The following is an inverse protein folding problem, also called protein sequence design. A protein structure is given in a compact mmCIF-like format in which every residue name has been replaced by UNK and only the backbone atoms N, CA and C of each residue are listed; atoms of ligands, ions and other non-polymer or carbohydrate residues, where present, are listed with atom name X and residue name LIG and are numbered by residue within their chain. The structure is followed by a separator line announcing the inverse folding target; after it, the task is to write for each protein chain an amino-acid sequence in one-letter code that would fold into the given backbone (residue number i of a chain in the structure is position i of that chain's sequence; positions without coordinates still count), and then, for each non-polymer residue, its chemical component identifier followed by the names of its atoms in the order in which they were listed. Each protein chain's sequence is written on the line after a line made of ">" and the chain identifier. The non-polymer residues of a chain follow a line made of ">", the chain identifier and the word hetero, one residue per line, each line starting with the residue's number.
data_IF_064041032376
#
_entry.id   IF_064041032376
#
_cell.length_a   1.000
_cell.length_b   1.000
_cell.length_c   1.000
_cell.angle_alpha   90.00
_cell.angle_beta   90.00
_cell.angle_gamma   90.00
#
_symmetry.space_group_name_H-M   'P 1'
#
loop_
_entity.id
_entity.type
_entity.pdbx_description
1 polymer ?
#
# COMPACT_ATOMS: atom_id res chain seq x y z
N UNK A 1 23.68 -9.63 2.46
CA UNK A 1 22.05 -9.75 2.24
C UNK A 1 21.45 -10.89 1.19
N UNK A 2 20.55 -11.55 1.84
CA UNK A 2 20.15 -12.97 0.81
C UNK A 2 18.76 -12.24 0.18
N UNK A 3 18.85 -12.76 -1.02
CA UNK A 3 17.80 -12.63 -1.77
C UNK A 3 16.77 -13.94 -1.97
N UNK A 4 17.11 -14.68 -0.83
CA UNK A 4 15.89 -16.14 -0.49
C UNK A 4 15.68 -15.88 0.50
N UNK A 5 14.25 -16.06 1.43
CA UNK A 5 13.33 -16.25 2.20
C UNK A 5 13.80 -17.37 2.89
N UNK A 6 13.30 -16.90 4.53
CA UNK A 6 14.39 -18.46 5.21
C UNK A 6 13.25 -19.45 5.32
N UNK A 7 12.88 -19.88 5.98
CA UNK A 7 12.30 -21.07 6.17
C UNK A 7 10.78 -20.63 6.74
N UNK A 8 10.91 -20.06 7.48
CA UNK A 8 9.86 -19.17 8.62
C UNK A 8 9.30 -18.15 7.47
N UNK A 9 9.79 -17.59 6.83
CA UNK A 9 9.28 -16.46 5.68
C UNK A 9 8.80 -16.93 4.69
N UNK A 10 9.47 -18.02 4.32
CA UNK A 10 8.54 -18.81 3.52
C UNK A 10 7.46 -19.93 3.69
N UNK A 11 7.35 -20.53 4.78
CA UNK A 11 5.97 -21.05 5.85
C UNK A 11 5.02 -20.04 5.76
N UNK A 12 5.45 -18.48 6.49
CA UNK A 12 4.23 -17.25 6.21
C UNK A 12 3.62 -17.18 5.47
N UNK A 13 4.62 -17.09 4.37
CA UNK A 13 4.18 -16.89 2.66
C UNK A 13 3.40 -17.41 2.17
N UNK A 14 4.06 -19.20 2.35
CA UNK A 14 2.84 -20.51 2.16
C UNK A 14 1.28 -20.29 2.44
N UNK A 15 1.73 -20.41 4.11
CA UNK A 15 0.17 -20.54 4.45
C UNK A 15 -0.77 -18.55 4.47
N UNK A 16 -0.20 -17.80 4.05
CA UNK A 16 -0.63 -16.56 3.13
C UNK A 16 -2.05 -16.93 1.95
N UNK A 17 -0.79 -17.68 1.31
CA UNK A 17 -1.37 -18.08 -0.55
C UNK A 17 -2.38 -19.19 -0.09
N UNK A 18 -2.03 -19.71 0.70
CA UNK A 18 -3.23 -20.92 1.04
C UNK A 18 -4.15 -20.73 1.05
N UNK A 19 -4.36 -19.56 2.34
CA UNK A 19 -6.03 -18.56 2.86
C UNK A 19 -6.64 -18.41 2.00
N UNK A 20 -6.14 -17.21 1.27
CA UNK A 20 -5.80 -16.21 0.52
C UNK A 20 -6.57 -16.79 -0.98
N UNK A 21 -6.16 -17.72 -1.42
CA UNK A 21 -6.31 -18.55 -2.34
C UNK A 21 -7.64 -19.32 -2.11
N UNK A 22 -8.01 -19.57 -0.91
CA UNK A 22 -9.28 -20.80 0.05
C UNK A 22 -10.52 -19.76 0.17
N UNK A 23 -9.59 -18.73 0.57
CA UNK A 23 -11.17 -17.93 1.56
C UNK A 23 -11.47 -16.03 0.61
N UNK A 24 -10.46 -15.77 -0.31
CA UNK A 24 -10.63 -14.44 -0.95
C UNK A 24 -9.95 -14.54 -2.16
N UNK A 25 -11.05 -15.67 -3.18
CA UNK A 25 -10.64 -15.80 -4.47
C UNK A 25 -10.95 -14.49 -5.51
N UNK A 26 -10.21 -14.55 -6.82
CA UNK A 26 -10.80 -12.97 -7.28
C UNK A 26 -12.09 -12.29 -7.33
N UNK A 27 -12.95 -13.95 -7.25
CA UNK A 27 -14.78 -13.51 -7.07
C UNK A 27 -15.09 -13.10 -5.99
N UNK A 28 -14.46 -12.55 -4.85
CA UNK A 28 -14.88 -12.21 -3.34
C UNK A 28 -14.55 -10.62 -3.69
N UNK A 29 -13.37 -10.46 -4.42
CA UNK A 29 -13.05 -8.78 -4.62
C UNK A 29 -14.09 -8.24 -5.83
N UNK A 30 -14.53 -9.16 -6.57
CA UNK A 30 -15.79 -8.98 -7.76
C UNK A 30 -17.04 -8.97 -6.98
N UNK A 31 -17.70 -9.55 -5.85
CA UNK A 31 -18.65 -9.65 -5.00
C UNK A 31 -18.42 -7.95 -4.11
N UNK A 32 -17.42 -7.89 -3.82
CA UNK A 32 -17.17 -6.47 -2.88
C UNK A 32 -17.71 -5.42 -3.83
N UNK A 33 -17.22 -5.41 -4.83
CA UNK A 33 -17.32 -4.14 -5.75
C UNK A 33 -18.89 -4.19 -6.41
N UNK A 34 -19.44 -5.31 -6.65
CA UNK A 34 -20.51 -5.55 -7.70
C UNK A 34 -21.95 -5.25 -6.31
N UNK A 35 -21.79 -4.99 -4.80
CA UNK A 35 -22.88 -5.30 -4.32
C UNK A 35 -22.56 -4.07 -3.76
N UNK A 36 -21.04 -2.95 -4.01
CA UNK A 36 -20.75 -1.64 -3.35
C UNK A 36 -20.81 -1.39 -1.99
N UNK A 37 -19.98 -2.63 -1.51
CA UNK A 37 -19.70 -2.69 0.40
C UNK A 37 -19.52 -1.29 1.07
N UNK A 38 -20.36 -0.96 1.65
CA UNK A 38 -19.73 -0.14 2.43
C UNK A 38 -18.58 0.38 3.29
N UNK A 39 -18.36 -0.80 3.72
CA UNK A 39 -16.04 -0.58 3.76
C UNK A 39 -15.67 -0.60 2.96
N UNK A 40 -15.67 -1.22 1.39
CA UNK A 40 -14.71 -1.92 0.71
C UNK A 40 -13.65 -2.62 1.26
N UNK A 41 -13.92 -3.64 1.71
CA UNK A 41 -13.25 -4.54 2.39
C UNK A 41 -14.79 -5.84 3.40
N UNK A 42 -13.84 -7.20 3.73
CA UNK A 42 -14.58 -7.89 4.08
C UNK A 42 -14.09 -7.73 5.86
N UNK A 43 -15.02 -7.27 6.71
CA UNK A 43 -14.63 -7.27 8.06
C UNK A 43 -14.18 -8.66 8.69
N UNK A 44 -15.25 -9.64 8.01
CA UNK A 44 -15.26 -11.51 8.67
C UNK A 44 -13.98 -11.65 8.06
N UNK A 45 -12.94 -11.28 6.64
CA UNK A 45 -11.69 -11.83 6.19
C UNK A 45 -10.65 -10.61 6.95
N UNK A 46 -11.07 -9.64 7.32
CA UNK A 46 -9.84 -8.56 8.03
C UNK A 46 -9.70 -9.21 9.60
N UNK A 47 -10.74 -9.79 10.12
CA UNK A 47 -10.49 -10.16 11.06
C UNK A 47 -9.84 -11.70 11.31
N UNK A 48 -10.31 -12.41 10.37
CA UNK A 48 -9.34 -13.66 9.82
C UNK A 48 -7.53 -13.69 9.50
N UNK A 49 -7.42 -12.54 9.15
CA UNK A 49 -6.23 -12.17 8.77
C UNK A 49 -5.29 -11.69 10.33
N UNK A 50 -6.21 -10.60 11.08
CA UNK A 50 -6.06 -10.43 12.56
C UNK A 50 -5.50 -11.52 13.10
N UNK A 51 -6.17 -12.86 13.09
CA UNK A 51 -5.86 -14.24 14.17
C UNK A 51 -5.07 -14.92 13.50
N UNK A 52 -4.74 -14.50 12.29
CA UNK A 52 -3.32 -15.10 11.93
C UNK A 52 -2.01 -14.31 12.04
N UNK A 53 -2.36 -12.93 12.84
CA UNK A 53 -1.11 -12.28 12.93
C UNK A 53 -0.69 -11.07 12.21
N UNK A 54 -1.56 -11.30 10.82
CA UNK A 54 -0.98 -10.17 9.92
C UNK A 54 -1.20 -8.88 10.66
N UNK A 55 -2.28 -8.79 11.24
CA UNK A 55 -2.23 -7.21 11.48
C UNK A 55 -1.42 -6.44 12.38
N UNK A 56 -0.63 -7.59 13.02
CA UNK A 56 0.29 -6.94 14.44
C UNK A 56 1.87 -7.83 14.16
N UNK A 57 1.78 -7.84 12.28
CA UNK A 57 3.30 -8.62 11.97
C UNK A 57 4.56 -7.68 11.89
N UNK A 58 3.98 -6.15 11.92
CA UNK A 58 4.96 -5.32 12.14
C UNK A 58 5.27 -4.59 13.97
N UNK A 59 4.20 -4.93 14.50
CA UNK A 59 4.10 -4.41 16.25
C UNK A 59 4.96 -5.17 16.84
N UNK A 60 5.69 -4.34 17.73
CA UNK A 60 6.90 -4.84 18.71
C UNK A 60 6.00 -6.14 19.60
N UNK A 61 6.63 -7.09 20.44
CA UNK A 61 5.86 -8.20 21.37
C UNK A 61 5.62 -7.67 22.43
N UNK A 62 5.85 -6.48 22.61
CA UNK A 62 5.67 -5.55 24.06
C UNK A 62 4.13 -5.71 23.69
N UNK A 63 3.60 -5.19 22.41
CA UNK A 63 2.50 -4.48 22.47
C UNK A 63 1.42 -5.76 21.68
N UNK A 64 1.96 -7.04 21.66
CA UNK A 64 1.14 -8.23 21.32
C UNK A 64 1.48 -8.05 19.70
N UNK A 65 2.14 -7.92 19.20
CA UNK A 65 2.83 -8.37 17.87
C UNK A 65 3.49 -9.00 17.29
N UNK A 66 4.24 -9.70 16.74
CA UNK A 66 5.18 -10.76 16.12
C UNK A 66 6.93 -10.06 16.29
N UNK A 67 6.75 -9.00 15.78
CA UNK A 67 7.89 -8.32 15.00
C UNK A 67 8.44 -8.57 14.17
N UNK A 68 7.55 -9.50 13.03
CA UNK A 68 8.49 -10.52 11.87
C UNK A 68 9.15 -10.07 11.19
N UNK A 69 8.94 -8.72 11.15
CA UNK A 69 9.90 -7.60 9.75
C UNK A 69 8.32 -7.75 8.73
N UNK A 70 9.77 -6.95 7.80
CA UNK A 70 9.40 -6.49 6.12
C UNK A 70 9.10 -7.26 5.40
N UNK A 71 9.79 -8.12 5.87
CA UNK A 71 10.50 -9.36 4.59
C UNK A 71 9.23 -10.36 4.93
N UNK A 72 8.63 -11.07 6.15
CA UNK A 72 7.64 -11.42 6.50
C UNK A 72 6.03 -10.49 5.95
N UNK A 73 6.10 -9.22 6.01
CA UNK A 73 4.75 -8.60 5.54
C UNK A 73 4.74 -8.52 3.72
N UNK A 74 6.04 -8.33 3.54
CA UNK A 74 6.05 -8.00 1.93
C UNK A 74 5.98 -9.70 1.23
N UNK A 75 6.22 -10.80 1.91
CA UNK A 75 5.56 -11.73 1.28
C UNK A 75 3.91 -11.96 1.66
N UNK A 76 3.50 -11.68 2.75
CA UNK A 76 1.66 -11.45 2.68
C UNK A 76 1.20 -10.53 1.59
N UNK A 77 1.81 -9.39 1.46
CA UNK A 77 1.55 -8.38 0.62
C UNK A 77 1.47 -8.70 -1.07
N UNK A 78 2.59 -9.72 -0.87
CA UNK A 78 2.60 -10.00 -2.54
C UNK A 78 1.10 -11.24 -2.93
N UNK A 79 0.96 -12.19 -1.85
CA UNK A 79 0.05 -12.89 -2.31
C UNK A 79 -1.68 -12.32 -2.08
N UNK A 80 -1.12 -11.29 -1.54
CA UNK A 80 -2.87 -10.17 -1.55
C UNK A 80 -2.63 -9.67 -2.82
N UNK A 81 -1.39 -9.23 -3.21
CA UNK A 81 -1.61 -8.66 -4.92
C UNK A 81 -2.21 -9.93 -5.81
N UNK A 82 -2.03 -10.82 -5.41
CA UNK A 82 -1.63 -11.92 -6.61
C UNK A 82 -3.76 -12.09 -6.43
N UNK A 83 -4.16 -12.23 -5.37
CA UNK A 83 -6.42 -12.03 -5.00
C UNK A 83 -6.86 -10.77 -5.16
N UNK A 84 -5.81 -10.11 -5.50
CA UNK A 84 -6.39 -8.21 -5.31
C UNK A 84 -7.40 -7.80 -4.07
N UNK A 85 -7.18 -8.87 -3.03
CA UNK A 85 -8.00 -8.37 -1.75
C UNK A 85 -7.96 -7.09 -1.59
N UNK A 86 -8.61 -6.48 -1.55
CA UNK A 86 -8.89 -5.46 -0.49
C UNK A 86 -8.88 -5.75 1.16
N UNK A 87 -8.19 -4.84 1.59
CA UNK A 87 -8.14 -4.94 3.23
C UNK A 87 -7.25 -3.79 3.90
N UNK A 88 -7.43 -3.93 5.55
CA UNK A 88 -6.14 -2.42 6.08
C UNK A 88 -5.00 -2.84 6.43
N UNK A 89 -5.47 -3.92 5.55
CA UNK A 89 -3.88 -4.35 5.96
C UNK A 89 -2.29 -3.37 5.39
N UNK A 90 -2.68 -3.18 4.47
CA UNK A 90 -1.61 -1.31 3.83
C UNK A 90 -1.43 -0.61 4.38
N UNK A 91 -2.96 -0.24 4.87
CA UNK A 91 -2.72 1.60 5.51
C UNK A 91 -2.62 1.06 6.86
N UNK A 92 -3.29 0.14 8.10
CA UNK A 92 -3.17 0.18 9.29
C UNK A 92 -1.57 -0.98 9.62
N UNK A 93 -1.60 -2.26 9.39
CA UNK A 93 -0.75 -3.16 9.35
C UNK A 93 0.91 -2.88 9.20
N UNK A 94 0.43 -2.03 8.28
CA UNK A 94 2.31 -1.37 7.44
C UNK A 94 2.50 -0.08 7.80
N UNK A 95 1.46 1.14 7.47
CA UNK A 95 1.92 2.58 7.58
C UNK A 95 1.26 3.14 8.97
N UNK A 96 0.36 2.59 9.42
CA UNK A 96 -0.11 3.21 11.14
C UNK A 96 0.79 2.68 11.94
N UNK A 97 1.11 1.15 12.12
CA UNK A 97 1.66 0.69 12.62
C UNK A 97 3.20 0.90 12.74
N UNK A 98 4.21 1.56 11.60
CA UNK A 98 5.19 1.92 11.29
C UNK A 98 5.02 3.85 11.48
N UNK A 99 4.20 4.12 12.00
CA UNK A 99 3.79 6.08 12.35
C UNK A 99 4.25 5.64 13.98
N UNK A 100 3.33 4.83 14.43
CA UNK A 100 3.37 4.18 16.37
C UNK A 100 4.43 3.96 16.53
N UNK A 101 5.23 3.12 15.80
CA UNK A 101 6.40 2.25 16.37
C UNK A 101 7.58 3.55 16.06
N UNK A 102 7.72 4.66 15.14
CA UNK A 102 8.60 5.21 14.94
C UNK A 102 8.49 6.71 15.85
N UNK A 103 7.31 7.11 15.82
CA UNK A 103 7.18 8.56 16.46
C UNK A 103 6.20 8.14 17.75
N UNK A 104 5.35 6.82 17.97
CA UNK A 104 4.28 7.00 19.36
C UNK A 104 4.95 7.17 20.79
N UNK A 105 4.16 7.82 21.42
CA UNK A 105 4.71 8.14 22.47
C UNK A 105 4.10 6.37 23.47
N UNK A 106 5.30 6.54 24.31
CA UNK A 106 4.75 4.79 25.48
C UNK A 106 3.46 4.96 25.55
N UNK A 107 2.30 6.05 25.67
CA UNK A 107 0.82 6.44 26.11
C UNK A 107 0.22 5.61 25.16
N UNK A 108 0.76 6.41 23.86
CA UNK A 108 -0.55 6.21 22.22
C UNK A 108 0.38 4.77 22.21
N UNK A 109 1.42 3.64 22.10
CA UNK A 109 1.79 2.89 21.72
C UNK A 109 0.68 1.84 22.67
N UNK A 110 0.80 1.95 23.94
CA UNK A 110 0.26 0.83 24.54
C UNK A 110 -1.59 1.12 24.48
N UNK A 111 -2.33 2.36 23.52
CA UNK A 111 -2.99 2.50 23.34
C UNK A 111 -4.01 1.84 21.94
N UNK A 112 -3.00 2.34 21.26
CA UNK A 112 -2.93 1.79 19.45
C UNK A 112 -2.80 0.96 19.19
N UNK A 113 -1.11 -0.08 19.81
CA UNK A 113 -1.05 -1.02 19.26
C UNK A 113 -1.36 -1.95 19.08
N UNK A 114 -1.91 -2.58 20.29
CA UNK A 114 -2.84 -3.43 20.91
C UNK A 114 -3.79 -4.29 20.14
N UNK A 115 -4.72 -2.39 19.60
CA UNK A 115 -5.72 -2.98 19.10
C UNK A 115 -5.67 -3.00 17.48
N UNK A 116 -4.44 -2.16 17.18
CA UNK A 116 -3.94 -2.85 15.43
C UNK A 116 -3.80 -4.43 15.46
N UNK A 117 -3.27 -4.41 16.27
CA UNK A 117 -2.50 -6.34 16.26
C UNK A 117 -3.53 -6.83 16.25
N UNK A 118 -4.79 -6.91 17.14
CA UNK A 118 -6.03 -7.51 17.25
C UNK A 118 -6.82 -7.52 15.95
N UNK A 119 -6.78 -6.63 14.81
CA UNK A 119 -7.52 -5.63 14.26
C UNK A 119 -8.93 -5.08 14.72
N UNK A 120 -8.75 -4.64 16.00
CA UNK A 120 -10.04 -3.89 16.06
C UNK A 120 -10.17 -2.18 16.24
N UNK A 121 -8.26 -2.06 15.90
CA UNK A 121 -8.11 -0.29 15.24
C UNK A 121 -7.89 -0.59 13.92
N UNK A 122 -8.46 0.31 12.97
CA UNK A 122 -7.90 0.74 11.69
C UNK A 122 -7.64 2.18 11.54
N UNK A 123 -6.46 2.29 10.84
CA UNK A 123 -5.73 3.59 10.44
C UNK A 123 -5.88 3.84 9.05
N UNK A 124 -5.97 5.38 8.73
CA UNK A 124 -5.52 5.73 7.49
C UNK A 124 -4.23 6.77 7.35
N UNK A 125 -3.86 7.07 6.88
CA UNK A 125 -2.35 8.28 6.57
C UNK A 125 -3.12 9.67 5.61
N UNK A 126 -3.78 10.07 6.17
CA UNK A 126 -3.75 11.70 5.45
C UNK A 126 -2.75 12.50 4.77
N UNK A 127 -2.14 12.24 4.20
CA UNK A 127 -0.93 13.38 3.32
C UNK A 127 -1.39 14.30 2.67
N UNK A 128 -1.70 13.76 1.01
CA UNK A 128 -1.77 14.50 -0.36
C UNK A 128 -2.95 15.41 0.27
N UNK A 129 -2.39 16.60 -0.91
CA UNK A 129 -3.51 17.78 -1.10
C UNK A 129 -3.44 18.23 -2.83
N UNK A 130 -2.86 17.55 -3.11
CA UNK A 130 -3.08 17.30 -4.71
C UNK A 130 -3.12 16.39 -5.37
N UNK A 131 -2.87 16.63 -7.02
CA UNK A 131 -3.28 15.76 -7.84
C UNK A 131 -1.71 15.02 -8.21
N UNK A 132 -0.61 15.07 -7.47
CA UNK A 132 0.35 14.51 -7.43
C UNK A 132 1.02 14.13 -6.57
N UNK A 133 1.53 13.01 -6.09
CA UNK A 133 2.41 13.04 -4.97
C UNK A 133 3.74 13.95 -4.53
N UNK A 134 3.62 14.92 -3.69
CA UNK A 134 4.30 15.64 -3.02
C UNK A 134 4.29 15.96 -1.47
N UNK A 135 5.02 14.92 -0.91
CA UNK A 135 5.12 14.71 0.57
C UNK A 135 5.31 15.66 1.68
N UNK A 136 5.97 17.19 1.15
CA UNK A 136 6.47 17.99 1.16
C UNK A 136 5.33 18.80 1.35
N UNK A 137 4.85 19.20 0.47
CA UNK A 137 3.49 20.04 -0.18
C UNK A 137 2.24 20.34 1.14
N UNK A 138 2.34 20.50 2.68
CA UNK A 138 1.75 20.44 3.42
C UNK A 138 0.89 21.54 3.31
N UNK A 139 -0.25 21.81 3.65
CA UNK A 139 -1.28 23.55 3.35
C UNK A 139 -2.30 23.40 4.16
N UNK A 140 -2.63 22.03 4.91
CA UNK A 140 -3.38 21.85 5.72
C UNK A 140 -2.88 22.50 6.93
N UNK A 141 -3.83 23.55 7.78
CA UNK A 141 -2.68 24.16 8.81
C UNK A 141 -3.25 23.45 10.25
N UNK A 142 -2.68 23.87 10.93
CA UNK A 142 -2.97 23.32 12.63
C UNK A 142 -2.62 24.43 13.13
N UNK A 143 -3.37 25.26 13.87
CA UNK A 143 -2.92 26.34 14.75
C UNK A 143 -2.98 26.18 16.18
N UNK A 144 -2.52 26.70 16.86
CA UNK A 144 -2.25 26.24 18.73
C UNK A 144 -3.10 27.18 18.94
N UNK A 145 -3.84 26.73 20.31
CA UNK A 145 -4.78 27.94 20.91
C UNK A 145 -4.63 27.08 22.23
N UNK A 146 -4.03 27.90 23.06
CA UNK A 146 -3.52 27.58 24.35
C UNK A 146 -3.04 25.79 24.45
N UNK A 147 -4.05 24.63 24.83
CA UNK A 147 -3.32 23.54 24.96
C UNK A 147 -3.45 22.31 23.86
N UNK A 148 -4.63 23.09 22.92
CA UNK A 148 -5.33 22.88 21.64
C UNK A 148 -4.57 23.09 20.57
N UNK A 149 -5.12 22.28 19.70
CA UNK A 149 -4.68 22.87 18.03
C UNK A 149 -6.14 22.70 16.97
N UNK A 150 -6.26 23.90 16.15
CA UNK A 150 -7.40 23.80 15.15
C UNK A 150 -6.98 23.82 14.20
N UNK A 151 -7.33 22.68 13.63
CA UNK A 151 -7.03 22.32 12.04
C UNK A 151 -8.04 22.55 11.32
N UNK A 152 -7.99 23.58 10.27
CA UNK A 152 -8.18 23.42 8.74
C UNK A 152 -7.89 23.03 7.34
N UNK A 153 -8.44 22.51 6.57
CA UNK A 153 -7.60 22.08 5.25
C UNK A 153 -8.54 21.28 4.95
N UNK A 154 -7.88 20.98 3.65
CA UNK A 154 -8.58 19.36 2.94
C UNK A 154 -7.10 18.22 2.12
N UNK A 155 -7.38 17.09 2.69
CA UNK A 155 -6.37 15.63 2.39
C UNK A 155 -7.21 15.05 0.68
N UNK A 156 -6.57 14.79 -0.12
CA UNK A 156 -7.53 14.20 -1.08
C UNK A 156 -6.56 12.57 -1.19
N UNK A 157 -7.00 11.54 -2.00
CA UNK A 157 -6.33 10.27 -1.98
C UNK A 157 -6.08 9.72 -0.53
N UNK A 158 -7.08 9.88 0.27
CA UNK A 158 -6.88 9.17 1.55
C UNK A 158 -6.71 7.54 1.78
N UNK A 159 -6.41 6.77 1.07
CA UNK A 159 -6.17 5.16 1.26
C UNK A 159 -7.04 5.06 2.21
N UNK A 160 -8.20 4.28 2.17
CA UNK A 160 -9.10 3.78 3.49
C UNK A 160 -10.05 4.69 4.69
N UNK A 161 -9.51 6.00 3.75
CA UNK A 161 -9.75 7.08 4.88
C UNK A 161 -11.45 6.71 5.62
N UNK A 162 -12.03 6.37 4.45
CA UNK A 162 -13.84 6.61 5.04
C UNK A 162 -14.10 5.49 6.25
N UNK A 163 -13.07 4.57 5.92
CA UNK A 163 -13.55 3.30 6.68
C UNK A 163 -12.77 3.26 7.96
N UNK A 164 -11.43 3.95 8.41
CA UNK A 164 -10.60 4.11 8.87
C UNK A 164 -10.79 4.18 10.71
N UNK A 165 -10.87 4.27 11.69
CA UNK A 165 -11.28 4.55 13.29
C UNK A 165 -10.50 6.16 13.53
N UNK A 166 -9.30 6.08 13.11
CA UNK A 166 -8.58 6.55 13.32
C UNK A 166 -7.38 7.30 12.18
N UNK A 167 -7.44 8.71 12.30
CA UNK A 167 -6.72 9.18 10.81
C UNK A 167 -5.24 9.86 11.35
N UNK A 168 -4.19 9.38 10.76
CA UNK A 168 -2.91 9.90 10.98
C UNK A 168 -2.48 11.12 10.08
N UNK A 169 -2.87 12.60 10.74
CA UNK A 169 -2.87 13.71 9.48
C UNK A 169 -1.62 14.42 9.65
N UNK A 170 -0.99 14.63 8.43
CA UNK A 170 -0.31 15.42 8.49
C UNK A 170 -0.57 17.34 7.97
N UNK A 171 -0.41 18.10 9.31
CA UNK A 171 -0.61 19.46 8.75
C UNK A 171 0.65 20.48 9.10
N UNK A 172 0.56 21.24 8.99
CA UNK A 172 1.38 22.74 9.19
C UNK A 172 1.18 23.27 10.30
N UNK A 173 2.53 23.33 11.12
CA UNK A 173 2.32 23.63 12.48
C UNK A 173 3.26 25.59 12.72
N UNK A 174 3.95 25.38 11.34
CA UNK A 174 5.39 26.64 11.25
C UNK A 174 5.36 26.46 10.03
N UNK A 175 6.67 27.62 9.37
CA UNK A 175 6.84 27.86 8.17
C UNK A 175 5.99 27.29 7.15
N UNK A 176 6.61 27.46 6.07
CA UNK A 176 5.52 27.95 4.57
C UNK A 176 5.54 26.21 3.77
N UNK A 177 4.20 26.32 2.96
CA UNK A 177 3.78 24.82 2.48
C UNK A 177 4.73 23.93 2.32
N UNK A 178 5.75 24.79 1.30
CA UNK A 178 6.98 23.49 0.79
C UNK A 178 8.03 23.44 1.78
N UNK A 179 7.92 23.74 3.16
CA UNK A 179 9.41 23.40 3.89
C UNK A 179 9.27 21.93 4.38
N UNK A 180 10.28 21.75 4.65
CA UNK A 180 10.58 20.11 5.50
C UNK A 180 10.26 20.22 7.17
N UNK A 181 10.44 21.63 7.69
CA UNK A 181 10.10 21.65 8.81
C UNK A 181 8.73 22.60 9.23
N UNK A 182 8.38 22.28 10.18
CA UNK A 182 6.58 23.26 10.86
C UNK A 182 5.31 21.62 10.44
N UNK A 183 5.98 21.07 10.06
CA UNK A 183 5.06 19.34 9.83
C UNK A 183 4.76 19.00 10.83
N UNK A 184 3.63 18.93 11.40
CA UNK A 184 3.40 17.82 12.95
C UNK A 184 2.14 17.19 12.03
N UNK A 185 2.37 15.60 13.26
CA UNK A 185 1.72 14.72 12.60
C UNK A 185 0.34 14.89 13.74
N UNK A 186 -0.97 14.12 13.42
CA UNK A 186 -1.92 14.28 14.49
C UNK A 186 -2.38 13.09 14.77
N UNK A 187 -2.70 12.68 15.54
CA UNK A 187 -4.05 11.05 15.34
C UNK A 187 -5.24 11.82 15.61
N UNK A 188 -6.32 11.28 14.73
CA UNK A 188 -7.93 11.82 14.80
C UNK A 188 -8.43 11.12 14.93
N UNK A 189 -10.12 10.87 16.04
CA UNK A 189 -10.75 10.07 15.83
C UNK A 189 -11.67 10.68 14.68
N UNK A 190 -12.33 9.19 13.67
CA UNK A 190 -13.27 10.08 12.71
C UNK A 190 -14.43 10.56 12.98
N UNK A 191 -14.52 10.40 14.03
CA UNK A 191 -15.76 11.01 14.32
C UNK A 191 -15.57 12.11 14.97
N UNK A 192 -14.50 12.77 15.13
CA UNK A 192 -14.57 14.18 15.49
C UNK A 192 -15.15 15.42 14.91
N UNK A 193 -15.90 16.37 15.39
CA UNK A 193 -16.51 17.41 15.18
C UNK A 193 -15.75 17.80 13.84
N UNK A 194 -16.21 18.59 13.23
CA UNK A 194 -15.87 19.30 12.26
C UNK A 194 -14.72 18.64 10.53
N UNK A 195 -14.97 16.99 11.39
CA UNK A 195 -14.48 15.99 9.50
C UNK A 195 -15.35 16.27 8.75
N UNK A 196 -15.40 16.39 7.47
CA UNK A 196 -16.07 15.38 6.92
C UNK A 196 -15.05 14.70 6.03
N UNK A 197 -15.63 13.55 5.54
CA UNK A 197 -15.05 12.08 4.99
C UNK A 197 -16.21 11.95 3.80
N UNK A 198 -15.44 12.30 2.83
CA UNK A 198 -16.09 11.68 1.56
C UNK A 198 -15.66 10.55 1.05
N UNK A 199 -15.90 9.06 0.16
CA UNK A 199 -15.70 8.45 -0.34
C UNK A 199 -15.50 8.34 -1.52
N UNK A 200 -14.31 7.80 -1.86
CA UNK A 200 -13.90 8.21 -3.50
C UNK A 200 -14.28 6.63 -4.34
N UNK A 201 -14.65 6.28 -4.93
CA UNK A 201 -14.45 4.80 -5.51
C UNK A 201 -13.69 5.13 -6.59
N UNK A 202 -12.43 3.88 -7.06
CA UNK A 202 -11.22 4.53 -7.60
C UNK A 202 -11.95 3.67 -9.14
N UNK A 203 -10.58 3.67 -10.05
CA UNK A 203 -11.14 2.67 -10.90
C UNK A 203 -10.80 1.29 -11.12
N UNK A 204 -9.90 0.82 -9.91
CA UNK A 204 -9.36 0.06 -9.38
C UNK A 204 -10.67 -1.32 -8.64
N UNK A 205 -11.32 -0.50 -8.18
CA UNK A 205 -12.72 -0.83 -7.16
C UNK A 205 -12.34 -0.57 -5.85
N UNK A 206 -11.06 -0.01 -5.89
CA UNK A 206 -10.79 -0.09 -4.30
C UNK A 206 -11.08 1.43 -3.68
N UNK A 207 -10.97 1.76 -2.67
CA UNK A 207 -11.25 3.24 -1.89
C UNK A 207 -9.93 4.05 -1.50
N UNK A 208 -10.41 5.31 -1.92
CA UNK A 208 -9.60 6.52 -1.50
C UNK A 208 -10.87 7.48 -0.33
N UNK A 209 -10.62 8.57 0.01
CA UNK A 209 -11.19 9.74 0.36
C UNK A 209 -10.37 10.95 0.28
N UNK A 210 -11.63 12.00 0.24
CA UNK A 210 -11.25 13.56 0.41
C UNK A 210 -12.14 13.47 1.97
N UNK A 211 -11.31 14.25 2.40
CA UNK A 211 -11.19 14.66 3.84
C UNK A 211 -11.22 16.25 3.68
N UNK A 212 -12.14 16.58 4.76
CA UNK A 212 -12.28 18.19 4.54
C UNK A 212 -12.35 17.97 6.58
N UNK A 213 -11.20 19.77 6.69
CA UNK A 213 -11.20 19.70 8.05
C UNK A 213 -11.80 21.35 8.39
N UNK A 214 -12.46 21.57 9.32
CA UNK A 214 -13.37 22.71 9.34
C UNK A 214 -13.29 23.13 10.72
N UNK A 215 -12.40 23.78 11.21
CA UNK A 215 -12.20 24.10 12.56
C UNK A 215 -12.12 22.51 13.86
N UNK A 216 -11.41 21.62 13.46
CA UNK A 216 -11.45 20.53 13.90
C UNK A 216 -10.49 20.50 15.14
N UNK A 217 -10.88 20.80 16.51
CA UNK A 217 -10.25 20.88 17.68
C UNK A 217 -9.54 19.38 18.27
N UNK A 218 -7.98 19.34 18.00
CA UNK A 218 -7.42 18.26 19.27
C UNK A 218 -6.42 19.05 19.73
N UNK A 219 -6.39 18.09 20.88
CA UNK A 219 -5.12 18.62 21.77
C UNK A 219 -3.60 18.20 21.96
N UNK A 220 -2.97 18.47 22.41
CA UNK A 220 -1.80 17.95 22.44
C UNK A 220 -1.44 16.70 22.69
N UNK A 221 -2.06 16.11 23.40
CA UNK A 221 -1.84 14.41 23.36
C UNK A 221 -2.44 13.64 21.51
N UNK A 222 -2.62 14.15 21.08
CA UNK A 222 -3.43 13.50 19.61
C UNK A 222 -1.80 13.91 18.92
N UNK A 223 -1.07 14.62 19.05
CA UNK A 223 0.41 14.85 18.50
C UNK A 223 1.30 13.28 18.34
N UNK A 224 1.64 12.76 17.17
CA UNK A 224 2.43 11.80 17.11
C UNK A 224 4.06 12.37 16.97
N UNK A 225 4.81 11.94 17.73
CA UNK A 225 6.15 12.57 17.68
C UNK A 225 6.04 13.74 18.65
N UNK A 226 6.94 14.72 17.87
CA UNK A 226 7.45 16.23 18.43
C UNK A 226 6.65 17.33 17.12
N UNK A 227 6.51 18.67 17.83
CA UNK A 227 5.48 19.31 17.12
C UNK A 227 6.99 19.84 15.92
N UNK A 228 6.24 20.26 14.70
CA UNK A 228 7.12 20.72 13.35
C UNK A 228 8.24 19.52 13.09
N UNK A 229 8.04 18.54 13.11
CA UNK A 229 9.50 17.64 13.27
C UNK A 229 8.65 16.34 12.42
N UNK A 230 7.85 15.85 11.87
CA UNK A 230 6.91 15.12 11.10
C UNK A 230 7.41 14.84 9.93
N UNK A 231 7.59 15.01 9.36
CA UNK A 231 8.67 15.12 7.98
C UNK A 231 9.53 14.13 7.56
N UNK A 232 10.44 13.85 8.78
CA UNK A 232 11.49 12.86 9.15
C UNK A 232 10.91 11.11 8.73
N UNK A 233 9.53 11.26 10.12
CA UNK A 233 8.84 10.37 10.19
C UNK A 233 8.12 9.69 8.99
N UNK A 234 7.51 10.98 8.19
CA UNK A 234 6.91 10.93 6.74
C UNK A 234 7.61 10.26 5.66
N UNK A 235 8.89 10.14 5.64
CA UNK A 235 9.51 9.92 4.44
C UNK A 235 10.06 8.46 4.95
N UNK A 236 9.78 8.13 6.28
CA UNK A 236 10.68 7.05 6.49
C UNK A 236 9.65 5.70 6.42
N UNK A 237 8.51 6.01 7.10
CA UNK A 237 6.92 5.67 6.49
C UNK A 237 6.86 5.37 4.91
N UNK A 238 6.57 6.41 4.40
CA UNK A 238 6.77 6.51 2.83
C UNK A 238 7.56 5.75 2.06
N UNK A 239 8.85 5.36 2.75
CA UNK A 239 9.46 4.54 1.96
C UNK A 239 9.37 2.92 2.24
N UNK A 240 8.69 2.48 3.75
CA UNK A 240 8.47 1.45 3.58
C UNK A 240 7.17 0.57 2.88
N UNK A 241 5.96 2.09 3.23
CA UNK A 241 5.11 1.91 2.27
C UNK A 241 5.38 1.61 0.59
N UNK A 242 5.73 2.39 0.33
CA UNK A 242 6.37 2.05 -1.03
C UNK A 242 6.91 0.29 -1.67
N UNK A 243 7.69 0.35 -0.25
CA UNK A 243 8.23 -1.13 -0.48
C UNK A 243 7.14 -1.80 -0.46
N UNK A 244 6.40 -1.95 0.69
CA UNK A 244 5.35 -2.75 1.07
C UNK A 244 4.22 -2.99 -0.83
N UNK A 245 4.08 -1.71 -1.03
CA UNK A 245 3.59 -1.55 -2.39
C UNK A 245 3.77 -2.20 -3.13
N UNK A 246 5.48 -2.22 -3.20
CA UNK A 246 5.95 -3.14 -4.35
C UNK A 246 6.01 -4.14 -4.67
N UNK A 247 5.58 -4.84 -3.48
CA UNK A 247 4.92 -6.41 -2.93
C UNK A 247 3.63 -6.74 -3.71
N UNK A 248 3.51 -6.06 -3.22
CA UNK A 248 1.35 -6.07 -3.73
C UNK A 248 1.51 -6.30 -5.01
N UNK A 249 2.26 -5.11 -6.03
CA UNK A 249 2.67 -4.71 -7.63
C UNK A 249 3.23 -5.99 -7.96
N UNK A 250 4.25 -6.77 -7.21
CA UNK A 250 4.42 -7.88 -7.99
C UNK A 250 3.76 -9.21 -8.09
N UNK A 251 3.18 -9.04 -7.00
CA UNK A 251 1.83 -10.58 -7.06
C UNK A 251 1.10 -10.34 -7.82
N UNK A 252 0.35 -9.21 -7.97
CA UNK A 252 -0.46 -9.23 -8.96
C UNK A 252 -0.03 -8.96 -10.36
N UNK A 253 0.98 -8.87 -10.77
CA UNK A 253 1.96 -9.10 -11.84
C UNK A 253 1.99 -10.47 -12.35
N UNK A 254 2.58 -10.90 -11.01
CA UNK A 254 2.96 -12.32 -11.24
C UNK A 254 1.74 -13.29 -11.28
N UNK A 255 0.49 -13.18 -10.94
CA UNK A 255 -0.83 -13.72 -11.27
C UNK A 255 -1.41 -13.24 -12.56
N UNK A 256 -1.12 -12.10 -12.86
CA UNK A 256 -1.89 -11.79 -14.41
C UNK A 256 -1.20 -12.57 -15.31
N UNK A 257 0.68 -12.37 -15.27
CA UNK A 257 1.15 -13.23 -16.14
C UNK A 257 1.21 -15.01 -16.10
N UNK A 258 0.85 -15.48 -14.99
CA UNK A 258 0.68 -17.06 -14.63
C UNK A 258 -0.84 -17.19 -15.65
N UNK A 259 -1.62 -16.58 -15.70
CA UNK A 259 -3.19 -16.99 -15.74
C UNK A 259 -2.92 -16.28 -17.69
N UNK A 260 -2.35 -15.44 -17.83
CA UNK A 260 -1.96 -15.34 -19.40
C UNK A 260 -1.49 -16.68 -19.94
N UNK A 261 -0.86 -17.34 -18.70
CA UNK A 261 0.33 -18.39 -19.83
C UNK A 261 -0.89 -19.51 -19.94
N UNK A 262 -1.72 -19.48 -19.31
CA UNK A 262 -2.56 -20.94 -18.77
C UNK A 262 -3.52 -20.77 -20.51
N UNK A 263 -3.62 -19.48 -20.30
CA UNK A 263 -4.81 -18.92 -21.18
C UNK A 263 -4.22 -19.09 -22.52
N UNK A 264 -2.37 -18.87 -23.10
CA UNK A 264 -1.57 -19.17 -23.98
C UNK A 264 -1.49 -20.79 -24.29
N UNK A 265 -1.48 -21.57 -22.93
CA UNK A 265 -2.05 -23.21 -23.36
C UNK A 265 -3.02 -23.62 -23.78
N UNK A 266 -4.07 -23.33 -23.38
CA UNK A 266 -5.88 -23.49 -24.03
C UNK A 266 -6.08 -23.01 -25.68
N UNK A 267 -5.73 -21.96 -25.29
CA UNK A 267 -6.43 -20.95 -26.20
C UNK A 267 -6.41 -21.97 -28.13
N UNK A 268 -7.03 -22.00 -28.54
CA UNK A 268 -6.89 -22.62 -29.62
C UNK A 268 -7.36 -21.16 -31.04
N UNK A 269 -6.67 -20.92 -31.89
CA UNK A 269 -6.66 -20.38 -33.30
C UNK A 269 -5.74 -20.44 -34.31
N UNK A 270 -6.40 -19.92 -35.26
CA UNK A 270 -5.44 -20.58 -36.92
C UNK A 270 -4.65 -22.19 -36.67
N UNK A 271 -5.96 -22.50 -36.66
CA UNK A 271 -5.72 -24.24 -36.35
C UNK A 271 -4.58 -24.59 -35.47
N UNK A 272 -3.95 -24.16 -34.50
CA UNK A 272 -3.38 -24.39 -33.55
C UNK A 272 -3.53 -23.74 -31.95
N UNK A 273 -2.52 -24.33 -31.11
CA UNK A 273 -3.04 -23.61 -29.88
C UNK A 273 -1.91 -22.06 -30.43
N UNK A 274 -2.32 -20.87 -29.33
CA UNK A 274 -1.67 -19.85 -29.31
C UNK A 274 -0.36 -19.61 -29.14
N UNK A 275 -0.68 -20.21 -27.85
CA UNK A 275 0.81 -20.27 -27.36
C UNK A 275 2.35 -20.74 -27.89
N UNK A 276 2.02 -21.62 -29.12
CA UNK A 276 3.21 -21.66 -30.53
C UNK A 276 3.55 -20.75 -31.19
N UNK A 277 2.89 -20.02 -31.10
CA UNK A 277 3.69 -18.54 -31.82
C UNK A 277 4.33 -18.21 -31.24
N UNK A 278 5.50 -17.35 -31.73
CA UNK A 278 6.85 -17.22 -31.52
C UNK A 278 7.00 -15.90 -30.98
N UNK A 279 5.89 -14.74 -31.70
CA UNK A 279 5.47 -13.68 -31.12
C UNK A 279 4.92 -13.63 -29.54
N UNK A 280 4.20 -14.63 -29.63
CA UNK A 280 3.47 -14.28 -27.97
C UNK A 280 4.84 -14.90 -26.99
N UNK A 281 5.79 -15.78 -27.51
CA UNK A 281 6.23 -16.78 -26.77
C UNK A 281 7.46 -15.59 -26.11
N UNK A 282 7.99 -14.72 -26.86
CA UNK A 282 9.41 -13.76 -27.11
C UNK A 282 8.44 -12.54 -26.19
N UNK A 283 7.07 -12.08 -26.37
CA UNK A 283 6.35 -11.07 -25.29
C UNK A 283 6.14 -11.86 -23.94
N UNK A 284 5.89 -13.11 -23.95
CA UNK A 284 6.09 -14.30 -22.03
C UNK A 284 7.57 -13.69 -22.01
N UNK A 285 8.43 -14.64 -22.62
CA UNK A 285 9.74 -13.96 -22.24
C UNK A 285 10.21 -13.15 -22.01
N UNK A 286 10.03 -11.55 -22.30
CA UNK A 286 9.94 -10.52 -21.76
C UNK A 286 9.57 -10.01 -20.46
N UNK A 287 8.37 -10.40 -20.72
CA UNK A 287 7.39 -10.37 -18.76
C UNK A 287 8.26 -11.38 -18.52
N UNK A 288 8.56 -12.66 -18.39
CA UNK A 288 9.07 -13.20 -17.08
C UNK A 288 10.69 -12.59 -16.63
N UNK A 289 11.33 -12.03 -17.55
CA UNK A 289 12.63 -11.10 -17.09
C UNK A 289 12.30 -10.18 -16.07
N UNK A 290 11.35 -9.57 -16.72
CA UNK A 290 11.09 -8.10 -15.78
C UNK A 290 10.38 -8.36 -14.59
N UNK A 291 9.66 -9.93 -14.71
CA UNK A 291 9.13 -10.28 -13.31
C UNK A 291 10.41 -10.66 -12.37
N UNK A 292 11.53 -11.23 -13.41
CA UNK A 292 12.22 -11.97 -11.95
C UNK A 292 13.10 -10.63 -11.59
N UNK A 293 13.40 -9.60 -12.35
CA UNK A 293 14.06 -8.21 -12.26
C UNK A 293 13.43 -7.69 -11.19
N UNK A 294 12.39 -7.16 -10.90
CA UNK A 294 11.58 -6.77 -9.92
C UNK A 294 11.39 -7.23 -9.15
N UNK A 295 10.89 -8.97 -8.87
CA UNK A 295 11.33 -9.77 -7.61
C UNK A 295 12.73 -9.66 -6.78
N UNK A 296 13.55 -9.47 -7.60
CA UNK A 296 15.09 -9.20 -7.41
C UNK A 296 15.00 -7.59 -6.50
N UNK A 297 14.78 -6.75 -6.76
CA UNK A 297 14.26 -5.44 -6.47
C UNK A 297 13.71 -5.48 -5.46
N UNK A 298 12.54 -5.85 -5.13
CA UNK A 298 11.28 -6.02 -4.44
C UNK A 298 12.43 -6.62 -2.53
N UNK A 299 12.52 -8.10 -3.13
CA UNK A 299 13.68 -8.54 -1.74
C UNK A 299 14.63 -7.97 -1.48
N UNK A 300 15.23 -6.96 -2.47
CA UNK A 300 16.57 -6.12 -1.45
C UNK A 300 16.08 -5.41 -1.22
N UNK A 301 14.98 -4.66 -1.38
CA UNK A 301 14.06 -2.76 -0.91
C UNK A 301 13.30 -3.53 0.86
N UNK A 302 13.36 -4.76 0.67
CA UNK A 302 12.27 -5.27 2.16
C UNK A 302 13.71 -5.86 3.17
N UNK A 303 14.59 -6.41 2.51
CA UNK A 303 15.52 -6.40 3.05
C UNK A 303 16.60 -5.07 4.11
N UNK A 304 16.38 -3.97 3.00
CA UNK A 304 17.04 -2.73 3.33
C UNK A 304 16.40 -2.31 4.81
N UNK A 305 15.09 -2.42 4.59
CA UNK A 305 14.29 -1.62 5.93
C UNK A 305 14.94 -2.86 7.20
N UNK A 306 14.68 -3.89 7.28
CA UNK A 306 14.62 -5.17 7.95
C UNK A 306 16.55 -4.85 8.75
N UNK A 307 17.32 -4.89 7.65
CA UNK A 307 18.82 -4.62 8.16
C UNK A 307 18.68 -3.12 8.30
N UNK A 308 18.14 -2.06 8.73
CA UNK A 308 18.44 -0.86 8.78
C UNK A 308 19.18 0.17 7.72
N UNK A 309 19.35 -0.18 6.94
CA UNK A 309 20.45 -0.06 5.74
C UNK A 309 20.23 1.29 5.58
N UNK A 310 21.23 2.55 5.37
CA UNK A 310 21.28 3.50 5.06
C UNK A 310 20.68 3.92 3.21
N UNK A 311 20.73 2.93 2.71
CA UNK A 311 20.63 2.37 1.08
C UNK A 311 18.77 2.59 1.12
N UNK A 312 18.18 2.44 2.34
CA UNK A 312 16.67 1.75 2.36
C UNK A 312 15.90 2.77 1.03
N UNK A 313 16.35 4.51 1.31
CA UNK A 313 15.61 4.85 0.79
C UNK A 313 15.49 4.53 -0.92
N UNK A 314 17.23 4.73 -1.32
CA UNK A 314 17.17 4.39 -2.82
C UNK A 314 16.61 3.10 -3.39
N UNK A 315 16.44 2.12 -2.65
CA UNK A 315 15.57 0.55 -2.41
C UNK A 315 14.53 0.64 -2.78
N UNK A 316 13.68 1.61 -1.89
CA UNK A 316 12.35 1.62 -2.06
C UNK A 316 12.09 2.38 -3.33
N UNK A 317 12.82 3.47 -3.83
CA UNK A 317 12.28 4.38 -4.97
C UNK A 317 12.89 3.18 -6.57
N UNK A 318 13.80 2.42 -6.26
CA UNK A 318 14.39 1.49 -7.15
C UNK A 318 13.15 -0.14 -7.23
N UNK A 319 12.55 0.04 -6.06
CA UNK A 319 11.32 -1.33 -6.13
C UNK A 319 9.90 -0.87 -6.74
N UNK A 320 9.37 0.58 -6.37
CA UNK A 320 9.05 1.08 -6.77
C UNK A 320 8.47 1.01 -8.67
N UNK A 321 9.84 1.89 -8.75
CA UNK A 321 9.98 2.00 -9.90
C UNK A 321 9.68 0.74 -10.97
N UNK A 322 10.57 -0.16 -10.75
CA UNK A 322 10.37 -1.40 -11.10
C UNK A 322 9.26 -2.32 -10.81
N UNK A 323 8.30 -2.09 -10.04
CA UNK A 323 7.10 -2.86 -9.65
C UNK A 323 6.27 -2.62 -10.46
N UNK A 324 6.10 -1.21 -10.93
CA UNK A 324 5.28 0.25 -11.54
C UNK A 324 5.44 -0.04 -12.99
N UNK A 325 6.73 -0.58 -13.67
CA UNK A 325 7.03 -0.44 -15.11
C UNK A 325 6.46 -2.34 -15.49
N UNK A 326 6.59 -2.76 -14.41
CA UNK A 326 6.32 -4.53 -14.49
C UNK A 326 5.15 -4.75 -14.64
N UNK A 327 4.46 -4.22 -13.94
CA UNK A 327 3.05 -3.86 -13.62
C UNK A 327 2.33 -3.64 -14.67
N UNK A 328 2.64 -2.35 -15.42
CA UNK A 328 2.67 -2.20 -16.21
C UNK A 328 2.32 -2.70 -17.32
N UNK A 329 3.53 -3.46 -17.90
CA UNK A 329 3.86 -4.00 -18.53
C UNK A 329 3.10 -5.49 -18.92
N UNK A 330 3.02 -5.99 -17.82
CA UNK A 330 2.41 -7.35 -18.09
C UNK A 330 0.97 -7.23 -18.05
N UNK A 331 -0.04 -6.28 -17.33
CA UNK A 331 -1.12 -6.46 -17.07
C UNK A 331 -1.31 -5.53 -18.65
N UNK A 332 -0.37 -4.56 -19.46
CA UNK A 332 -1.33 -4.28 -21.03
C UNK A 332 -0.93 -5.66 -21.74
N UNK A 333 0.07 -6.14 -21.59
CA UNK A 333 0.53 -7.74 -22.20
C UNK A 333 -0.77 -8.65 -22.05
N UNK A 334 -1.34 -8.74 -20.64
CA UNK A 334 -2.35 -9.60 -20.50
C UNK A 334 -3.50 -9.56 -21.09
N UNK A 335 -3.98 -8.67 -21.11
CA UNK A 335 -5.16 -7.81 -21.48
C UNK A 335 -5.10 -8.17 -23.27
N UNK A 336 -4.28 -7.77 -23.54
CA UNK A 336 -3.35 -8.17 -25.17
C UNK A 336 -3.64 -9.17 -25.88
N UNK A 337 -3.16 -10.13 -25.59
CA UNK A 337 -2.67 -11.34 -25.00
C UNK A 337 -4.09 -12.43 -25.02
N UNK A 338 -5.30 -11.82 -24.15
CA UNK A 338 -6.44 -12.57 -24.57
C UNK A 338 -7.54 -12.55 -25.34
N UNK A 339 -6.75 -11.10 -26.05
CA UNK A 339 -8.06 -10.42 -27.14
C UNK A 339 -8.83 -10.01 -26.57
N UNK A 340 -10.38 -10.37 -27.37
CA UNK A 340 -11.19 -9.44 -26.95
C UNK A 340 -12.24 -9.62 -25.41
N UNK A 341 -11.71 -11.15 -25.20
CA UNK A 341 -12.23 -11.32 -23.88
C UNK A 341 -11.67 -10.45 -22.98
N UNK A 342 -10.52 -10.12 -23.22
CA UNK A 342 -9.47 -9.53 -22.27
C UNK A 342 -9.75 -7.77 -21.77
N UNK A 343 -11.15 -7.51 -22.40
CA UNK A 343 -11.20 -6.16 -22.39
C UNK A 343 -12.89 -5.72 -21.39
N UNK A 344 -13.41 -7.55 -21.58
CA UNK A 344 -15.00 -7.73 -20.75
C UNK A 344 -14.56 -7.97 -19.51
N UNK A 345 -15.75 -7.70 -18.76
CA UNK A 345 -15.77 -7.78 -17.39
C UNK A 345 -16.08 -9.06 -16.74
N UNK A 346 -16.56 -10.18 -17.71
CA UNK A 346 -16.34 -11.26 -17.58
C UNK A 346 -15.36 -12.26 -17.52
N UNK A 347 -14.33 -11.78 -17.46
CA UNK A 347 -12.60 -11.89 -17.63
C UNK A 347 -12.11 -11.13 -17.01
N UNK A 348 -11.48 -11.52 -15.48
CA UNK A 348 -10.78 -11.28 -15.07
C UNK A 348 -9.33 -10.44 -14.78
N UNK A 349 -8.75 -10.47 -15.80
CA UNK A 349 -7.88 -9.99 -16.07
C UNK A 349 -7.42 -8.21 -16.32
N UNK A 350 -8.74 -7.69 -16.58
CA UNK A 350 -8.60 -6.75 -16.80
C UNK A 350 -8.56 -5.42 -15.07
N UNK A 351 -9.14 -6.73 -14.34
CA UNK A 351 -8.84 -6.06 -12.76
C UNK A 351 -7.26 -5.59 -12.64
N UNK A 352 -6.78 -6.56 -13.06
CA UNK A 352 -4.63 -5.86 -12.83
C UNK A 352 -4.57 -4.93 -13.25
N UNK A 353 -5.00 -4.72 -14.70
CA UNK A 353 -4.96 -3.49 -15.70
C UNK A 353 -5.18 -2.10 -14.56
N UNK A 354 -6.89 -2.26 -14.45
CA UNK A 354 -7.30 -1.33 -13.07
C UNK A 354 -6.67 -1.01 -12.48
N UNK A 355 -6.01 -1.73 -11.58
CA UNK A 355 -5.15 -1.96 -10.67
C UNK A 355 -3.75 -1.46 -10.65
N UNK A 356 -2.94 -2.02 -12.16
CA UNK A 356 -2.00 -0.99 -12.06
C UNK A 356 -2.15 0.30 -12.41
N UNK A 357 -3.04 0.88 -12.82
CA UNK A 357 -3.08 2.49 -12.91
C UNK A 357 -2.89 2.94 -11.64
N UNK A 358 -3.52 2.53 -10.93
CA UNK A 358 -3.92 2.87 -9.65
C UNK A 358 -2.88 3.37 -9.10
N UNK A 359 -1.93 1.38 -8.80
CA UNK A 359 -0.85 1.52 -7.77
C UNK A 359 0.03 2.41 -8.23
N UNK A 360 0.11 2.10 -9.13
CA UNK A 360 1.29 2.65 -10.01
C UNK A 360 1.66 4.63 -9.74
N UNK A 361 0.38 5.16 -8.97
CA UNK A 361 -0.01 6.75 -8.61
C UNK A 361 0.36 6.38 -7.00
N UNK A 362 -0.28 6.03 -6.54
CA UNK A 362 -0.15 5.74 -4.53
C UNK A 362 1.55 5.96 -4.57
N UNK A 363 2.16 6.72 -4.05
CA UNK A 363 3.06 7.76 -3.28
C UNK A 363 4.21 7.40 -4.10
N UNK A 364 3.83 8.22 -5.31
CA UNK A 364 4.58 8.31 -6.74
C UNK A 364 4.57 7.52 -7.67
N UNK A 365 4.85 8.39 -9.08
CA UNK A 365 4.77 7.99 -10.32
C UNK A 365 6.33 7.30 -10.81
N UNK A 366 6.30 6.40 -11.98
CA UNK A 366 7.41 5.63 -12.13
C UNK A 366 8.24 7.14 -12.22
N UNK A 367 7.85 7.93 -13.04
CA UNK A 367 8.83 9.51 -12.80
C UNK A 367 9.36 10.00 -11.68
N UNK A 368 8.47 10.38 -10.72
CA UNK A 368 9.00 10.63 -9.61
C UNK A 368 9.98 9.70 -8.94
N UNK A 369 10.15 7.83 -8.88
CA UNK A 369 10.75 7.16 -8.39
C UNK A 369 12.20 7.38 -9.02
N UNK A 370 12.39 7.61 -10.44
CA UNK A 370 13.48 7.45 -11.28
C UNK A 370 14.32 9.20 -10.81
N UNK A 371 13.59 9.99 -11.05
CA UNK A 371 14.04 11.20 -10.31
C UNK A 371 14.60 11.35 -8.92
N UNK A 372 13.78 10.20 -7.87
CA UNK A 372 14.33 10.53 -6.58
C UNK A 372 15.73 9.66 -6.28
N UNK A 373 15.65 8.75 -7.54
CA UNK A 373 16.83 7.15 -7.05
C UNK A 373 18.14 8.17 -7.81
N UNK A 374 17.72 9.15 -9.09
CA UNK A 374 18.90 9.40 -9.33
C UNK A 374 19.67 10.77 -8.10
N UNK A 375 18.67 11.62 -7.77
CA UNK A 375 19.29 12.32 -6.87
C UNK A 375 19.92 11.73 -5.55
N UNK A 376 19.12 10.80 -5.13
CA UNK A 376 19.96 9.85 -3.39
C UNK A 376 21.27 9.31 -4.16
N UNK A 377 21.19 9.02 -5.36
CA UNK A 377 22.94 8.59 -6.16
C UNK A 377 23.96 9.38 -6.62
N UNK A 378 23.29 10.88 -6.57
CA UNK A 378 24.13 11.89 -6.80
C UNK A 378 24.33 12.03 -8.32
N UNK A 379 23.69 11.90 -9.27
CA UNK A 379 23.02 12.13 -10.45
C UNK A 379 22.59 13.25 -10.73
#
# INVERSE_FOLDING_TARGET
>A
MSLLLNEEQQFLKDTAKEFLQKNVPISHFRDLRDSKDENGYSKEIWKKMAELGWAGILVSEKYGGSEFGMMGLGGILEETGRTLVPSPLFSTALIGVSFLELAGTENQKNEYLPKMASGDLTTAFALEEGPRHSPVNVSTQAKRKGKDYIINGHKTFVLDGHSADVLIVAARTSGETHDEGGITLFLIDKNTNGLNIERTHMVDSRNSSEIYFKDVVVNEGSILGDPDTGYPVIEEVLERAQIGLSSEMLGSALEAFERTLEYLKERKQFGSVIGSFQALQHRAAIMFTELELTKSAVVGALNAVDENSNDRARFASLAKFKAGETLHLVSNEAVQMHGGIGVTDEFDIGFFLKRSRVAEQIFGSSDYHIDRYATLSEY
#
